data_IF_135260030904
#
_entry.id   IF_135260030904
#
_cell.length_a   1.000
_cell.length_b   1.000
_cell.length_c   1.000
_cell.angle_alpha   90.00
_cell.angle_beta   90.00
_cell.angle_gamma   90.00
#
_symmetry.space_group_name_H-M   'P 1'
#
loop_
_entity.id
_entity.type
_entity.pdbx_description
1 polymer ?
#
# COMPACT_ATOMS: atom_id res chain seq x y z
N UNK A 1 -9.50 -30.24 18.20
CA UNK A 1 -9.44 -29.22 18.85
C UNK A 1 -8.95 -27.68 18.06
N UNK A 2 -9.67 -27.02 17.71
CA UNK A 2 -10.10 -25.72 17.32
C UNK A 2 -9.48 -24.10 17.86
N UNK A 3 -8.40 -23.84 17.36
CA UNK A 3 -7.81 -22.71 18.16
C UNK A 3 -8.20 -21.58 18.88
N UNK A 4 -9.58 -21.67 18.99
CA UNK A 4 -10.01 -20.50 20.06
C UNK A 4 -10.44 -19.24 19.76
N UNK A 5 -9.50 -18.78 18.06
CA UNK A 5 -9.64 -17.89 17.17
C UNK A 5 -11.06 -17.54 16.84
N UNK A 6 -12.00 -16.01 16.81
CA UNK A 6 -12.88 -15.75 16.55
C UNK A 6 -12.68 -14.82 15.23
N UNK A 7 -13.52 -14.43 14.18
CA UNK A 7 -13.46 -13.97 13.13
C UNK A 7 -14.03 -12.45 13.49
N UNK A 8 -13.16 -11.49 12.89
CA UNK A 8 -12.83 -10.08 13.00
C UNK A 8 -13.92 -9.46 11.99
N UNK A 9 -15.57 -9.65 11.67
CA UNK A 9 -16.03 -9.24 10.58
C UNK A 9 -16.18 -7.28 10.38
N UNK A 10 -16.20 -6.91 11.24
CA UNK A 10 -15.67 -5.49 10.88
C UNK A 10 -14.62 -5.17 10.55
N UNK A 11 -13.46 -5.61 10.21
CA UNK A 11 -12.14 -5.75 9.57
C UNK A 11 -12.49 -6.92 8.16
N UNK A 12 -13.09 -7.90 8.18
CA UNK A 12 -13.07 -8.36 7.11
C UNK A 12 -13.91 -7.42 6.12
N UNK A 13 -13.70 -8.41 4.79
CA UNK A 13 -14.38 -7.74 3.59
C UNK A 13 -14.36 -8.86 2.54
N UNK A 14 -15.39 -8.64 1.67
CA UNK A 14 -15.42 -9.79 0.83
C UNK A 14 -15.09 -8.73 -0.76
N UNK A 15 -14.50 -9.61 -1.96
CA UNK A 15 -14.52 -9.17 -3.25
C UNK A 15 -15.21 -9.81 -4.14
N UNK A 16 -16.36 -9.32 -5.00
CA UNK A 16 -16.86 -10.44 -5.51
C UNK A 16 -16.66 -9.94 -6.99
N UNK A 17 -16.45 -11.28 -7.92
CA UNK A 17 -16.68 -10.65 -9.44
C UNK A 17 -17.11 -9.21 -9.84
N UNK A 18 -16.40 -8.16 -10.75
CA UNK A 18 -17.93 -7.30 -11.55
C UNK A 18 -18.78 -8.14 -12.31
N UNK A 19 -18.36 -8.86 -12.58
CA UNK A 19 -19.89 -9.56 -13.47
C UNK A 19 -20.88 -10.01 -12.78
N UNK A 20 -20.76 -10.39 -11.60
CA UNK A 20 -21.85 -11.21 -10.85
C UNK A 20 -23.12 -10.26 -10.46
N UNK A 21 -23.69 -10.61 -10.97
CA UNK A 21 -25.81 -9.49 -10.37
C UNK A 21 -25.35 -9.42 -9.22
N UNK A 22 -26.33 -8.17 -9.15
CA UNK A 22 -26.26 -7.73 -7.98
C UNK A 22 -27.56 -8.44 -7.06
N UNK A 23 -27.88 -9.05 -7.17
CA UNK A 23 -29.01 -10.00 -6.60
C UNK A 23 -28.40 -11.39 -6.06
N UNK A 24 -27.09 -11.66 -6.58
CA UNK A 24 -26.25 -12.69 -6.00
C UNK A 24 -25.20 -11.79 -5.22
N UNK A 25 -24.98 -10.63 -5.23
CA UNK A 25 -24.21 -9.83 -4.52
C UNK A 25 -24.85 -9.78 -3.31
N UNK A 26 -25.69 -9.15 -2.88
CA UNK A 26 -26.89 -8.79 -1.91
C UNK A 26 -27.13 -10.38 -1.18
N UNK A 27 -27.64 -11.25 -1.66
CA UNK A 27 -27.24 -12.61 -0.90
C UNK A 27 -26.29 -13.33 -0.57
N UNK A 28 -25.06 -12.92 -1.50
CA UNK A 28 -24.00 -13.25 -0.42
C UNK A 28 -23.55 -12.39 0.22
N UNK A 29 -23.60 -11.35 0.76
CA UNK A 29 -23.34 -10.11 1.84
C UNK A 29 -24.72 -11.04 2.70
N UNK A 30 -25.55 -11.45 2.87
CA UNK A 30 -26.74 -11.64 3.56
C UNK A 30 -26.18 -13.08 4.27
N UNK A 31 -25.63 -13.82 3.59
CA UNK A 31 -25.36 -15.32 4.05
C UNK A 31 -23.98 -15.46 4.82
N UNK A 32 -22.78 -13.98 4.26
CA UNK A 32 -21.73 -14.30 4.70
C UNK A 32 -21.55 -13.18 5.99
N UNK A 33 -22.67 -11.97 6.26
CA UNK A 33 -22.26 -11.37 7.37
C UNK A 33 -21.50 -10.00 7.18
N UNK A 34 -20.73 -10.16 5.97
CA UNK A 34 -19.14 -9.38 5.63
C UNK A 34 -19.81 -8.23 4.68
N UNK A 35 -19.06 -7.08 4.91
CA UNK A 35 -19.40 -6.17 3.26
C UNK A 35 -18.70 -6.25 2.25
N UNK A 36 -19.06 -6.15 1.19
CA UNK A 36 -18.74 -6.21 -0.12
C UNK A 36 -17.77 -5.05 -0.28
N UNK A 37 -16.80 -5.23 -0.93
CA UNK A 37 -15.75 -4.33 -2.08
C UNK A 37 -15.60 -4.53 -3.32
N UNK A 38 -15.66 -3.53 -3.91
CA UNK A 38 -15.25 -3.60 -5.10
C UNK A 38 -13.79 -4.41 -5.73
N UNK A 39 -13.09 -3.81 -4.68
CA UNK A 39 -11.61 -4.42 -4.74
C UNK A 39 -11.07 -4.13 -2.95
N UNK A 40 -9.97 -5.40 -2.46
CA UNK A 40 -9.21 -4.71 -1.35
C UNK A 40 -8.75 -4.09 -1.86
N UNK A 41 -8.38 -2.36 -0.86
CA UNK A 41 -7.74 -1.67 -1.03
C UNK A 41 -6.34 -1.63 -0.73
N UNK A 42 -5.87 -2.64 0.30
CA UNK A 42 -4.62 -2.99 0.49
C UNK A 42 -4.35 -3.97 1.49
N UNK A 43 -3.29 -4.56 1.03
CA UNK A 43 -2.92 -5.48 2.28
C UNK A 43 -1.37 -5.73 2.68
N UNK A 44 -1.01 -5.48 4.07
CA UNK A 44 0.16 -4.88 4.14
C UNK A 44 0.53 -3.69 4.14
N UNK A 45 -0.02 -2.80 3.63
CA UNK A 45 0.21 -1.19 2.87
C UNK A 45 0.43 -1.22 1.57
N UNK A 46 0.01 -2.24 1.02
CA UNK A 46 0.35 -2.60 -0.71
C UNK A 46 -0.84 -3.21 -1.13
N UNK A 47 -1.15 -2.30 -2.65
CA UNK A 47 -2.47 -3.15 -3.28
C UNK A 47 -2.59 -4.33 -3.68
N UNK A 48 -3.83 -4.80 -3.49
CA UNK A 48 -4.11 -6.45 -3.35
C UNK A 48 -4.09 -6.67 -4.74
N UNK A 49 -4.30 -6.29 -5.74
CA UNK A 49 -5.09 -6.10 -6.75
C UNK A 49 -4.14 -5.12 -8.10
N UNK A 50 -3.36 -5.58 -8.89
CA UNK A 50 -3.07 -4.52 -10.18
C UNK A 50 -3.23 -4.91 -11.37
N UNK A 51 -4.01 -3.40 -11.58
CA UNK A 51 -5.25 -3.16 -12.83
C UNK A 51 -3.98 -3.10 -13.96
N UNK A 52 -4.36 -2.31 -15.34
CA UNK A 52 -3.66 -1.37 -15.89
C UNK A 52 -3.19 -0.20 -15.33
N UNK A 53 -3.22 0.20 -14.62
CA UNK A 53 -2.77 1.77 -14.37
C UNK A 53 -2.20 1.76 -12.46
N UNK A 54 -0.32 1.27 -13.10
CA UNK A 54 0.23 0.82 -12.27
C UNK A 54 0.79 1.93 -11.66
N UNK A 55 0.86 3.02 -12.31
CA UNK A 55 1.06 4.77 -11.78
C UNK A 55 0.46 4.85 -10.66
N UNK A 56 -0.81 5.03 -10.46
CA UNK A 56 -1.81 5.41 -9.37
C UNK A 56 -2.27 4.22 -8.27
N UNK A 57 -1.64 3.20 -8.60
CA UNK A 57 -1.79 1.51 -7.41
C UNK A 57 -1.09 2.27 -6.71
N UNK A 58 0.59 2.83 -7.30
CA UNK A 58 1.68 2.97 -6.02
C UNK A 58 1.95 4.48 -5.44
N UNK A 59 0.95 5.63 -6.46
CA UNK A 59 1.71 7.10 -6.03
C UNK A 59 1.71 6.83 -4.82
N UNK A 60 0.93 6.68 -3.18
CA UNK A 60 1.08 6.08 -2.39
C UNK A 60 2.71 6.20 -1.43
N UNK A 61 2.88 5.83 -2.32
CA UNK A 61 4.68 4.99 -1.85
C UNK A 61 5.89 6.53 -1.95
N UNK A 62 5.23 7.26 -3.10
CA UNK A 62 6.08 8.37 -3.43
C UNK A 62 5.58 9.29 -1.95
N UNK A 63 4.11 9.50 -1.80
CA UNK A 63 4.09 10.11 -0.88
C UNK A 63 4.33 9.42 0.66
N UNK A 64 4.27 8.78 0.49
CA UNK A 64 5.04 8.51 2.12
C UNK A 64 6.35 8.31 2.07
N UNK A 65 7.21 8.72 1.08
CA UNK A 65 8.58 8.91 1.02
C UNK A 65 8.79 10.19 1.25
N UNK A 66 8.26 11.08 0.18
CA UNK A 66 8.01 12.61 0.86
C UNK A 66 7.26 13.14 2.10
N UNK A 67 6.59 12.20 2.90
CA UNK A 67 5.58 12.71 3.90
C UNK A 67 7.36 12.25 5.13
N UNK A 68 8.18 11.26 4.79
CA UNK A 68 9.48 11.22 6.09
C UNK A 68 10.10 12.18 5.68
N UNK A 69 10.84 12.44 4.47
CA UNK A 69 11.60 13.68 4.46
C UNK A 69 11.17 14.92 4.90
N UNK A 70 9.81 15.24 4.53
CA UNK A 70 9.38 16.72 5.31
C UNK A 70 9.47 16.66 6.85
N UNK A 71 9.23 15.64 6.85
CA UNK A 71 9.04 15.71 8.28
C UNK A 71 10.56 15.78 8.84
N UNK A 72 11.71 15.56 8.34
CA UNK A 72 12.75 15.07 8.77
C UNK A 72 13.69 16.82 8.22
N UNK A 73 12.92 17.53 7.19
CA UNK A 73 13.60 19.03 6.99
C UNK A 73 14.03 19.78 7.57
N UNK A 74 12.88 19.90 8.98
CA UNK A 74 13.30 20.78 9.93
C UNK A 74 13.85 20.29 11.12
N UNK A 75 14.90 19.36 11.12
CA UNK A 75 16.19 19.07 12.17
C UNK A 75 16.85 19.46 11.27
N UNK A 76 18.05 19.58 12.47
CA UNK A 76 19.95 20.03 11.35
C UNK A 76 20.37 18.46 12.02
N UNK A 77 20.18 17.51 10.45
CA UNK A 77 20.88 16.69 10.54
C UNK A 77 22.37 16.63 9.96
N UNK A 78 23.61 16.24 10.45
CA UNK A 78 24.44 16.14 9.30
C UNK A 78 24.73 15.23 8.07
N UNK A 79 25.70 15.63 7.53
CA UNK A 79 25.06 15.05 5.80
C UNK A 79 24.86 13.20 6.29
N UNK A 80 26.16 12.89 7.12
CA UNK A 80 26.19 11.33 7.39
C UNK A 80 24.87 10.80 7.76
N UNK A 81 24.12 11.68 8.84
CA UNK A 81 22.87 11.55 9.47
C UNK A 81 21.98 11.61 8.67
N UNK A 82 22.03 11.93 7.41
CA UNK A 82 21.02 12.53 6.17
C UNK A 82 21.21 11.25 5.28
N UNK A 83 22.18 10.65 4.97
CA UNK A 83 22.21 9.61 4.71
C UNK A 83 21.83 8.30 4.98
N UNK A 84 22.14 8.12 6.34
CA UNK A 84 21.55 6.53 7.13
C UNK A 84 20.02 6.67 6.96
N UNK A 85 19.39 7.83 7.14
CA UNK A 85 17.74 7.95 7.07
C UNK A 85 17.36 7.76 5.53
N UNK A 86 18.28 8.07 4.71
CA UNK A 86 17.82 7.63 3.30
C UNK A 86 17.87 6.03 2.78
N UNK A 87 19.01 5.57 3.80
CA UNK A 87 19.53 4.29 3.20
C UNK A 87 18.29 3.37 4.24
N UNK A 88 18.27 3.55 5.51
CA UNK A 88 17.18 2.64 6.45
C UNK A 88 16.09 2.61 6.50
N UNK A 89 15.56 3.74 6.24
CA UNK A 89 14.26 4.57 6.00
C UNK A 89 13.47 4.67 4.64
N UNK A 90 14.41 5.63 3.91
CA UNK A 90 12.97 5.68 2.81
C UNK A 90 13.45 4.60 1.55
N UNK A 91 14.66 4.49 1.53
CA UNK A 91 14.66 3.03 0.77
C UNK A 91 14.35 1.64 0.98
N UNK A 92 13.86 1.52 2.52
CA UNK A 92 13.36 0.28 3.05
C UNK A 92 12.29 0.29 2.34
N UNK A 93 11.09 1.59 2.08
CA UNK A 93 9.60 1.21 1.63
C UNK A 93 9.07 1.14 0.21
N UNK A 94 9.80 2.00 -1.07
CA UNK A 94 9.75 1.32 -2.21
C UNK A 94 10.86 -0.62 -2.13
N UNK A 95 11.59 -0.65 -1.64
CA UNK A 95 12.24 -2.07 -1.25
C UNK A 95 10.93 -3.40 -1.28
N UNK A 96 10.28 -3.00 -0.04
CA UNK A 96 9.66 -3.96 0.46
C UNK A 96 8.31 -3.86 -1.15
N UNK A 97 8.05 -2.99 -1.82
CA UNK A 97 6.65 -2.73 -2.91
C UNK A 97 7.19 -3.60 -4.44
N UNK A 98 8.64 -3.96 -3.82
CA UNK A 98 9.70 -4.04 -5.31
C UNK A 98 9.41 -5.65 -5.22
N UNK A 99 9.78 -6.17 -3.98
CA UNK A 99 9.73 -7.46 -3.70
C UNK A 99 8.53 -7.95 -5.01
N UNK A 100 7.02 -7.68 -4.10
CA UNK A 100 6.11 -8.17 -4.67
C UNK A 100 5.40 -7.74 -5.92
N UNK A 101 6.01 -6.40 -6.50
CA UNK A 101 5.83 -5.77 -7.82
C UNK A 101 6.49 -5.59 -8.58
N UNK A 102 6.70 -5.21 -10.07
CA UNK A 102 7.44 -4.72 -10.50
C UNK A 102 6.83 -3.09 -11.13
N UNK A 103 7.26 -1.91 -9.83
CA UNK A 103 7.40 -0.67 -9.86
C UNK A 103 7.30 0.13 -11.34
N UNK A 104 6.79 0.99 -12.10
CA UNK A 104 7.01 1.83 -12.79
C UNK A 104 8.31 2.65 -12.71
N UNK A 105 9.29 2.61 -13.59
CA UNK A 105 10.42 3.58 -13.70
C UNK A 105 10.30 4.49 -13.85
N UNK A 106 10.11 5.50 -13.86
CA UNK A 106 8.74 7.11 -13.59
C UNK A 106 8.88 6.81 -12.28
N UNK A 107 8.15 6.63 -11.69
CA UNK A 107 7.80 5.98 -9.93
C UNK A 107 9.26 5.88 -9.17
N UNK A 108 9.99 5.07 -9.38
CA UNK A 108 11.53 4.69 -8.86
C UNK A 108 12.12 5.98 -9.00
N UNK A 109 12.44 7.01 -10.32
CA UNK A 109 13.19 8.07 -10.73
C UNK A 109 12.44 9.71 -9.71
N UNK A 110 11.10 9.13 -9.27
CA UNK A 110 10.69 10.45 -8.61
C UNK A 110 11.07 9.93 -7.55
N UNK A 111 11.02 8.97 -6.73
CA UNK A 111 12.14 9.20 -5.14
C UNK A 111 13.26 8.71 -5.28
N UNK A 112 13.81 8.46 -6.28
CA UNK A 112 15.48 8.91 -6.01
C UNK A 112 15.25 10.43 -6.29
N UNK A 113 14.79 11.26 -6.98
CA UNK A 113 14.63 12.58 -6.86
C UNK A 113 14.44 13.62 -5.79
N UNK A 114 13.12 13.26 -4.86
CA UNK A 114 12.89 13.46 -3.80
C UNK A 114 13.88 12.87 -2.55
N UNK A 115 14.72 11.60 -2.49
CA UNK A 115 15.86 11.54 -2.04
C UNK A 115 17.03 12.50 -1.72
N UNK A 116 17.84 12.56 -3.32
CA UNK A 116 18.47 13.41 -3.55
C UNK A 116 18.25 15.33 -3.05
N UNK A 117 17.73 15.57 -2.65
CA UNK A 117 16.32 16.75 -2.55
C UNK A 117 16.81 16.76 -0.93
N UNK A 118 17.07 16.21 -0.10
CA UNK A 118 16.82 16.11 1.56
C UNK A 118 18.16 16.08 2.35
#
# INVERSE_FOLDING_TARGET
>A
MASGQQVNFSKSAMCVSPSIQDTVRERLASIVGIRIVECHERYLGLPCFTGRSNRKLFSDIVDRVWSRIKGWGGKLLSIGGKEILIKAVVQAVPTYAMSLFRLPKTLITEIHRLSARF
#
